data_IF_910222246436
#
_entry.id   IF_910222246436
#
_cell.length_a   1.000
_cell.length_b   1.000
_cell.length_c   1.000
_cell.angle_alpha   90.00
_cell.angle_beta   90.00
_cell.angle_gamma   90.00
#
_symmetry.space_group_name_H-M   'P 1'
#
loop_
_entity.id
_entity.type
_entity.pdbx_description
1 polymer ?
#
# COMPACT_ATOMS: atom_id res chain seq x y z
N UNK A 1 -12.43 43.96 -29.78
CA UNK A 1 -13.71 42.77 -29.73
C UNK A 1 -13.50 41.11 -30.11
N UNK A 2 -12.35 40.77 -29.05
CA UNK A 2 -11.57 39.39 -29.64
C UNK A 2 -11.36 38.83 -28.29
N UNK A 3 -12.30 39.18 -27.04
CA UNK A 3 -12.25 38.47 -25.99
C UNK A 3 -13.33 37.53 -25.59
N UNK A 4 -14.39 37.57 -25.88
CA UNK A 4 -15.81 36.59 -26.29
C UNK A 4 -15.43 35.28 -26.48
N UNK A 5 -14.33 34.84 -27.24
CA UNK A 5 -14.52 33.56 -27.77
C UNK A 5 -13.89 32.52 -27.13
N UNK A 6 -12.78 32.76 -25.88
CA UNK A 6 -12.29 32.11 -25.10
C UNK A 6 -12.86 31.33 -23.91
N UNK A 7 -13.64 32.05 -23.69
CA UNK A 7 -14.66 31.45 -22.30
C UNK A 7 -15.47 30.14 -22.34
N UNK A 8 -15.73 30.13 -24.21
CA UNK A 8 -16.92 28.89 -24.38
C UNK A 8 -16.03 27.36 -24.72
N UNK A 9 -14.85 27.48 -24.56
CA UNK A 9 -13.86 26.47 -24.77
C UNK A 9 -13.63 26.06 -23.15
N UNK A 10 -13.54 26.42 -21.92
CA UNK A 10 -13.08 26.11 -20.44
C UNK A 10 -14.53 24.92 -20.12
N UNK A 11 -15.71 25.44 -20.37
CA UNK A 11 -16.72 24.76 -20.19
C UNK A 11 -16.66 23.44 -20.83
N UNK A 12 -16.11 23.45 -21.87
CA UNK A 12 -16.53 21.82 -22.78
C UNK A 12 -15.71 20.74 -22.24
N UNK A 13 -13.86 21.72 -21.09
CA UNK A 13 -12.91 20.33 -20.89
C UNK A 13 -13.23 20.05 -19.39
N UNK A 14 -14.33 20.74 -18.94
CA UNK A 14 -14.62 20.27 -17.81
C UNK A 14 -16.01 19.52 -17.59
N UNK A 15 -16.54 19.34 -18.77
CA UNK A 15 -17.91 18.21 -18.75
C UNK A 15 -16.73 17.12 -19.43
N UNK A 16 -16.08 17.13 -20.19
CA UNK A 16 -15.18 15.69 -20.69
C UNK A 16 -14.68 14.93 -19.79
N UNK A 17 -14.00 15.94 -18.74
CA UNK A 17 -13.01 15.31 -17.71
C UNK A 17 -14.82 14.36 -16.55
N UNK A 18 -15.67 14.94 -16.09
CA UNK A 18 -16.61 13.86 -15.75
C UNK A 18 -17.02 12.89 -16.23
N UNK A 19 -17.03 12.72 -18.06
CA UNK A 19 -17.52 11.56 -18.47
C UNK A 19 -16.14 10.54 -18.75
N UNK A 20 -15.26 10.31 -18.47
CA UNK A 20 -14.11 9.93 -18.09
C UNK A 20 -14.99 8.21 -17.07
N UNK A 21 -15.16 7.23 -17.65
CA UNK A 21 -15.82 5.95 -17.14
C UNK A 21 -14.72 5.58 -16.64
N UNK A 22 -14.70 5.08 -15.36
CA UNK A 22 -13.55 5.04 -14.56
C UNK A 22 -13.31 3.40 -15.17
N UNK A 23 -12.83 2.64 -15.63
CA UNK A 23 -12.67 1.90 -16.68
C UNK A 23 -12.71 0.43 -15.19
N UNK A 24 -13.51 -0.54 -15.25
CA UNK A 24 -14.04 -1.64 -14.09
C UNK A 24 -12.56 -2.54 -14.66
N UNK A 25 -12.00 -2.19 -13.16
CA UNK A 25 -10.66 -3.23 -13.11
C UNK A 25 -11.10 -4.36 -13.50
N UNK A 26 -11.17 -5.34 -14.25
CA UNK A 26 -11.16 -6.78 -14.30
C UNK A 26 -10.23 -7.44 -13.10
N UNK A 27 -11.14 -8.16 -12.43
CA UNK A 27 -10.46 -9.06 -11.38
C UNK A 27 -9.69 -10.01 -12.06
N UNK A 28 -8.24 -9.83 -11.49
CA UNK A 28 -7.91 -11.38 -11.84
C UNK A 28 -8.00 -12.23 -10.94
N UNK A 29 -8.14 -13.48 -11.02
CA UNK A 29 -8.15 -14.71 -10.38
C UNK A 29 -7.01 -15.10 -9.94
N UNK A 30 -6.15 -14.26 -8.75
CA UNK A 30 -4.76 -14.60 -8.32
C UNK A 30 -4.95 -15.79 -6.90
N UNK A 31 -4.56 -17.11 -7.02
CA UNK A 31 -4.37 -17.66 -6.20
C UNK A 31 -3.31 -17.66 -4.76
N UNK A 32 -2.66 -17.53 -5.47
CA UNK A 32 -1.32 -16.88 -5.06
C UNK A 32 -0.61 -15.89 -5.15
N UNK A 33 0.13 -15.10 -4.37
CA UNK A 33 0.42 -13.71 -4.39
C UNK A 33 1.52 -13.08 -3.07
N UNK A 34 2.05 -12.30 -3.49
CA UNK A 34 3.60 -12.12 -2.40
C UNK A 34 2.65 -10.45 -1.62
N UNK A 35 2.98 -10.61 -0.13
CA UNK A 35 2.89 -9.22 0.31
C UNK A 35 3.95 -8.71 0.91
N UNK A 36 4.11 -7.30 0.58
CA UNK A 36 5.25 -6.91 0.94
C UNK A 36 5.09 -5.50 2.29
N UNK A 37 5.27 -6.20 3.46
CA UNK A 37 5.30 -4.90 4.18
C UNK A 37 6.34 -4.52 4.61
N UNK A 38 6.14 -2.94 4.36
CA UNK A 38 6.73 -2.08 4.47
C UNK A 38 6.97 -0.93 5.88
N UNK A 39 7.40 -1.34 6.77
CA UNK A 39 7.15 -0.65 8.07
C UNK A 39 8.45 0.24 8.49
N UNK A 40 8.43 1.70 8.65
CA UNK A 40 9.43 2.88 8.52
C UNK A 40 8.72 3.36 10.14
N UNK A 41 10.04 4.12 11.02
CA UNK A 41 9.78 4.82 11.80
C UNK A 41 8.38 5.57 11.73
N UNK A 42 7.92 6.54 10.48
CA UNK A 42 7.17 7.31 9.87
C UNK A 42 5.90 6.95 9.57
N UNK A 43 5.70 5.67 8.82
CA UNK A 43 4.74 4.90 8.47
C UNK A 43 5.20 3.45 8.03
N UNK A 44 3.57 3.21 7.95
CA UNK A 44 3.57 1.58 7.27
C UNK A 44 2.58 1.43 6.20
N UNK A 45 3.38 1.21 4.59
CA UNK A 45 2.53 0.60 3.79
C UNK A 45 3.17 -0.94 3.46
N UNK A 46 1.60 -1.54 3.38
CA UNK A 46 1.50 -2.90 2.57
C UNK A 46 1.20 -2.90 1.40
N UNK A 47 1.79 -3.55 0.39
CA UNK A 47 1.30 -3.98 -0.61
C UNK A 47 1.48 -5.38 -0.87
N UNK A 48 0.35 -5.72 -2.09
CA UNK A 48 -0.10 -7.10 -1.99
C UNK A 48 0.47 -7.38 -4.24
N UNK A 49 1.09 -8.23 -4.01
CA UNK A 49 1.60 -8.64 -5.32
C UNK A 49 1.39 -10.07 -6.16
N UNK A 50 0.82 -10.34 -7.28
CA UNK A 50 1.28 -11.56 -7.69
C UNK A 50 2.27 -12.04 -7.95
N UNK A 51 2.97 -13.48 -8.49
CA UNK A 51 4.11 -14.09 -8.07
C UNK A 51 5.22 -13.02 -9.28
N UNK A 52 4.22 -12.24 -10.54
CA UNK A 52 5.59 -11.72 -11.45
C UNK A 52 6.03 -10.67 -10.62
N UNK A 53 5.44 -10.33 -9.56
CA UNK A 53 5.88 -9.05 -9.31
C UNK A 53 4.63 -7.80 -9.54
N UNK A 54 3.88 -7.48 -9.69
CA UNK A 54 2.52 -6.90 -10.42
C UNK A 54 1.92 -6.49 -9.00
N UNK A 55 1.49 -5.36 -8.86
CA UNK A 55 0.99 -4.84 -7.80
C UNK A 55 -1.03 -4.75 -8.07
N UNK A 56 -1.30 -6.17 -7.28
CA UNK A 56 -3.26 -5.86 -7.36
C UNK A 56 -3.33 -5.10 -6.18
N UNK A 57 -3.22 -5.32 -5.10
CA UNK A 57 -3.57 -3.87 -3.96
C UNK A 57 -2.68 -3.74 -2.97
N UNK A 58 -2.89 -2.49 -1.92
CA UNK A 58 -1.87 -1.48 -1.35
C UNK A 58 -3.05 -1.07 -0.29
N UNK A 59 -2.70 -0.46 0.29
CA UNK A 59 -3.05 0.01 1.67
C UNK A 59 -1.67 1.07 2.31
N UNK A 60 -1.81 2.05 2.90
CA UNK A 60 -1.02 2.92 3.36
C UNK A 60 -1.75 3.82 4.45
N UNK A 61 -0.92 4.14 5.84
CA UNK A 61 -1.84 4.66 7.37
C UNK A 61 -2.17 5.85 6.66
N UNK A 62 -1.99 6.69 5.78
CA UNK A 62 -2.35 7.91 5.19
C UNK A 62 -3.81 8.21 4.24
N UNK A 63 -3.95 6.89 4.00
CA UNK A 63 -5.50 6.65 2.71
C UNK A 63 -5.84 6.47 4.80
N UNK A 64 -5.85 5.87 5.64
CA UNK A 64 -6.99 5.54 6.63
C UNK A 64 -6.96 6.57 7.48
N UNK A 65 -6.85 8.18 6.93
CA UNK A 65 -6.94 9.29 7.75
C UNK A 65 -6.00 9.53 8.94
N UNK A 66 -4.99 8.20 9.24
CA UNK A 66 -4.17 8.46 10.37
C UNK A 66 -2.86 10.14 9.68
N UNK A 67 -2.57 10.89 10.58
CA UNK A 67 -1.77 11.84 10.40
C UNK A 67 -0.47 11.48 11.09
N UNK A 68 0.72 12.91 10.75
CA UNK A 68 1.75 12.73 11.36
C UNK A 68 2.34 11.33 12.43
N UNK A 69 2.73 11.28 13.84
CA UNK A 69 2.92 10.50 14.33
C UNK A 69 1.82 9.03 14.53
N UNK A 70 0.63 9.29 14.70
CA UNK A 70 -0.48 8.48 14.48
C UNK A 70 -0.27 7.60 13.45
N UNK A 71 0.94 7.62 12.28
CA UNK A 71 0.95 6.78 11.37
C UNK A 71 1.91 5.91 11.55
N UNK A 72 2.72 6.08 12.60
CA UNK A 72 3.51 4.79 12.89
C UNK A 72 3.54 3.98 14.16
N UNK A 73 2.62 3.96 14.39
CA UNK A 73 1.34 3.38 15.78
C UNK A 73 1.36 1.70 15.34
N UNK A 74 1.21 0.61 15.97
CA UNK A 74 0.97 -0.58 15.55
C UNK A 74 -0.77 -0.69 15.34
N UNK A 75 -1.52 0.30 15.61
CA UNK A 75 -2.78 0.21 15.24
C UNK A 75 -3.08 0.39 13.85
N UNK A 76 -2.32 1.52 13.68
CA UNK A 76 -2.60 1.76 12.07
C UNK A 76 -1.99 0.89 11.27
N UNK A 77 -0.94 -0.05 11.76
CA UNK A 77 -0.06 -0.62 10.86
C UNK A 77 -1.02 -2.05 10.85
N UNK A 78 -2.24 -2.24 12.09
CA UNK A 78 -2.65 -3.33 11.76
C UNK A 78 -4.29 -3.26 10.46
N UNK A 79 -4.77 -1.74 11.00
CA UNK A 79 -5.91 -1.38 9.58
C UNK A 79 -5.50 -1.77 8.60
N UNK A 80 -4.63 -1.27 8.22
CA UNK A 80 -3.79 -1.16 6.80
C UNK A 80 -3.57 -2.37 5.84
N UNK A 81 -3.08 -3.39 7.17
CA UNK A 81 -2.76 -4.74 6.74
C UNK A 81 -4.23 -5.62 6.82
N UNK A 82 -5.33 -5.45 7.70
CA UNK A 82 -6.56 -5.84 7.06
C UNK A 82 -6.93 -5.49 5.54
N UNK A 83 -7.06 -4.36 5.42
CA UNK A 83 -7.97 -3.36 4.21
C UNK A 83 -6.85 -4.12 3.36
N UNK A 84 -5.42 -4.09 2.83
CA UNK A 84 -4.94 -4.23 1.94
C UNK A 84 -5.00 -6.17 1.17
N UNK A 85 -5.26 -6.44 2.88
CA UNK A 85 -5.65 -8.32 2.35
C UNK A 85 -7.15 -8.56 2.06
N UNK A 86 -8.10 -7.77 2.81
CA UNK A 86 -9.56 -7.55 1.86
C UNK A 86 -9.45 -7.42 0.59
N UNK A 87 -8.75 -6.08 0.25
CA UNK A 87 -8.94 -5.98 -1.34
C UNK A 87 -8.27 -6.98 -2.22
N UNK A 88 -7.18 -7.80 -1.63
CA UNK A 88 -6.46 -8.92 -2.28
C UNK A 88 -7.66 -10.34 -2.48
N UNK A 89 -8.15 -10.83 -1.10
CA UNK A 89 -9.42 -11.66 -1.11
C UNK A 89 -10.18 -11.41 -2.19
N UNK A 90 -10.60 -10.05 -2.30
CA UNK A 90 -11.28 -9.84 -3.70
C UNK A 90 -11.23 -10.08 -4.80
N UNK A 91 -9.80 -9.95 -5.07
CA UNK A 91 -8.83 -10.53 -6.36
C UNK A 91 -8.83 -11.98 -6.27
N UNK A 92 -9.34 -13.17 -5.31
CA UNK A 92 -9.33 -14.09 -5.43
C UNK A 92 -7.80 -14.77 -4.53
N UNK A 93 -6.73 -14.03 -3.87
CA UNK A 93 -5.84 -14.50 -3.00
C UNK A 93 -6.16 -15.36 -1.87
N UNK A 94 -5.73 -16.47 -2.14
CA UNK A 94 -5.77 -17.32 -0.92
C UNK A 94 -4.69 -17.88 -0.34
N UNK A 95 -3.19 -18.11 -1.01
CA UNK A 95 -2.38 -18.26 -0.12
C UNK A 95 -1.30 -17.02 -0.61
N UNK A 96 -0.40 -16.34 0.96
CA UNK A 96 0.37 -15.17 0.28
C UNK A 96 1.91 -15.41 1.28
N UNK A 97 3.12 -15.47 0.40
CA UNK A 97 4.21 -15.41 0.99
C UNK A 97 4.72 -14.35 1.41
N UNK A 98 5.12 -13.99 2.99
CA UNK A 98 4.75 -12.28 3.75
C UNK A 98 6.33 -12.12 3.62
N UNK A 99 6.76 -10.60 2.85
CA UNK A 99 8.20 -10.19 2.65
C UNK A 99 7.96 -9.04 3.85
N UNK A 100 8.93 -9.01 5.09
CA UNK A 100 8.28 -7.78 5.58
C UNK A 100 10.16 -6.73 5.77
N UNK A 101 9.99 -5.59 5.78
CA UNK A 101 11.18 -4.46 5.58
C UNK A 101 10.82 -3.20 6.72
N UNK A 102 12.16 -3.13 7.57
CA UNK A 102 12.07 -1.75 8.03
C UNK A 102 12.05 -2.13 9.68
N UNK A 103 12.27 -1.36 9.95
CA UNK A 103 12.67 -1.26 11.60
C UNK A 103 11.39 -0.79 12.76
N UNK A 104 10.51 -0.71 11.57
CA UNK A 104 9.25 0.05 12.33
C UNK A 104 8.12 -0.81 13.34
N UNK A 105 7.39 0.07 14.17
CA UNK A 105 6.60 -0.90 15.45
C UNK A 105 5.41 -1.42 15.04
N UNK A 106 5.45 -0.87 13.83
CA UNK A 106 3.81 -1.94 12.79
C UNK A 106 4.57 -3.50 12.25
N UNK A 107 5.58 -3.35 11.93
CA UNK A 107 5.63 -5.04 11.74
C UNK A 107 4.97 -5.92 12.37
N UNK A 108 5.28 -6.20 13.54
CA UNK A 108 4.65 -7.52 14.11
C UNK A 108 3.00 -7.26 14.19
N UNK A 109 2.69 -5.92 14.40
CA UNK A 109 0.85 -5.73 14.14
C UNK A 109 0.45 -6.12 12.97
N UNK A 110 1.28 -6.09 11.81
CA UNK A 110 1.04 -6.24 10.40
C UNK A 110 1.14 -7.37 10.04
N UNK A 111 1.87 -8.01 10.67
CA UNK A 111 2.23 -9.79 11.09
C UNK A 111 1.01 -10.47 11.48
N UNK A 112 0.51 -10.12 12.66
CA UNK A 112 -0.38 -10.80 13.71
C UNK A 112 -1.51 -10.24 12.57
N UNK A 113 -1.73 -8.81 12.08
CA UNK A 113 -3.35 -9.04 11.25
C UNK A 113 -3.03 -9.79 10.43
N UNK A 114 -2.40 -10.38 9.59
CA UNK A 114 -2.59 -10.72 8.47
C UNK A 114 -2.77 -12.57 9.40
N UNK A 115 -2.31 -13.04 10.03
CA UNK A 115 -2.43 -14.33 10.53
C UNK A 115 -3.46 -14.41 11.28
N UNK A 116 -4.34 -13.10 11.34
CA UNK A 116 -6.21 -13.30 12.07
C UNK A 116 -6.88 -13.33 10.99
N UNK A 117 -6.56 -12.88 9.64
CA UNK A 117 -7.47 -13.33 8.44
C UNK A 117 -8.02 -14.90 8.41
N UNK A 118 -9.19 -14.94 8.44
CA UNK A 118 -9.72 -16.27 7.95
C UNK A 118 -9.60 -16.69 6.72
N UNK A 119 -9.55 -17.65 6.27
CA UNK A 119 -9.13 -17.89 4.77
C UNK A 119 -8.34 -17.62 4.05
N UNK A 120 -7.05 -16.97 4.64
CA UNK A 120 -5.52 -16.76 3.75
C UNK A 120 -4.43 -17.86 4.71
N UNK A 121 -4.03 -18.42 3.73
CA UNK A 121 -2.88 -19.41 4.38
C UNK A 121 -1.10 -18.40 3.96
N UNK A 122 -0.75 -18.73 4.76
CA UNK A 122 0.63 -17.43 5.06
C UNK A 122 1.54 -19.52 4.41
N UNK A 123 2.04 -18.84 3.59
CA UNK A 123 3.29 -19.76 2.97
C UNK A 123 4.67 -19.89 3.64
N UNK A 124 5.30 -18.64 3.73
CA UNK A 124 6.56 -18.50 4.25
C UNK A 124 6.38 -17.08 4.95
N UNK A 125 7.55 -16.69 5.39
CA UNK A 125 7.90 -15.30 6.04
C UNK A 125 9.19 -15.20 5.80
N UNK A 126 9.64 -13.85 5.22
CA UNK A 126 11.07 -13.62 4.97
C UNK A 126 11.39 -11.97 5.46
N UNK A 127 12.34 -12.32 5.96
CA UNK A 127 12.96 -10.54 6.50
C UNK A 127 13.84 -10.01 5.62
N UNK A 128 13.34 -8.88 4.76
CA UNK A 128 14.45 -8.13 3.69
C UNK A 128 14.96 -7.62 4.00
N UNK A 129 14.71 -6.88 4.89
CA UNK A 129 15.75 -5.40 5.81
C UNK A 129 17.25 -5.70 4.96
N UNK A 130 17.45 -4.49 4.44
CA UNK A 130 18.61 -4.50 4.32
C UNK A 130 19.34 -3.73 4.98
N UNK A 131 20.60 -4.55 5.39
CA UNK A 131 21.66 -4.45 6.42
C UNK A 131 22.84 -4.39 5.67
N UNK A 132 23.75 -3.03 5.58
CA UNK A 132 25.06 -2.27 4.99
C UNK A 132 25.95 -3.17 5.55
N UNK A 133 26.94 -3.50 4.65
CA UNK A 133 27.91 -3.67 5.27
C UNK A 133 29.33 -2.40 5.17
N UNK A 134 29.08 -1.40 5.46
CA UNK A 134 29.98 -0.10 5.23
C UNK A 134 29.86 0.93 4.49
N UNK A 135 28.70 0.75 3.81
CA UNK A 135 27.83 1.16 2.96
C UNK A 135 28.13 2.77 2.97
N UNK A 136 27.09 3.61 2.04
CA UNK A 136 27.13 4.49 2.00
C UNK A 136 26.96 5.57 3.66
N UNK A 137 27.19 6.40 3.37
CA UNK A 137 27.24 7.60 4.79
C UNK A 137 26.04 7.61 5.64
N UNK A 138 24.95 7.35 6.68
CA UNK A 138 23.65 7.33 6.92
C UNK A 138 24.03 8.99 6.73
N UNK A 139 22.48 9.51 6.95
CA UNK A 139 21.98 11.16 6.34
C UNK A 139 21.98 11.38 8.08
N UNK A 140 22.53 12.88 8.00
CA UNK A 140 22.91 13.87 9.30
C UNK A 140 21.72 13.69 10.66
N UNK A 141 22.00 13.81 11.72
CA UNK A 141 21.44 13.57 12.76
C UNK A 141 20.43 14.97 12.35
N UNK A 142 19.11 14.54 12.43
CA UNK A 142 18.18 15.48 12.49
C UNK A 142 18.07 16.43 13.68
N UNK A 143 18.23 18.23 13.73
CA UNK A 143 18.09 18.78 14.62
C UNK A 143 17.39 19.00 15.31
N UNK A 144 16.77 19.22 16.37
CA UNK A 144 15.61 19.06 17.08
C UNK A 144 15.15 20.55 17.54
#
# INVERSE_FOLDING_TARGET
YEIASCLVGSEMCIRDRAQAKKKKKEKKNIEQGKIHIQASFNNTIVTVTDNQGNAIAWSSTGMHGFKGSRKSTPFAARVVAEDAIRKAMDNGVRSLDVYVKGPGTGRESALRAISAVEGLRITSIHDVTPVPHNGCRPPKQRRI
#
